data_IF_712703078578
#
_entry.id   IF_712703078578
#
_cell.length_a   1.000
_cell.length_b   1.000
_cell.length_c   1.000
_cell.angle_alpha   90.00
_cell.angle_beta   90.00
_cell.angle_gamma   90.00
#
_symmetry.space_group_name_H-M   'P 1'
#
loop_
_entity.id
_entity.type
_entity.pdbx_description
1 polymer ?
#
# COMPACT_ATOMS: atom_id res chain seq x y z
N UNK A 1 16.02 -34.59 1.34
CA UNK A 1 16.06 -33.79 2.51
C UNK A 1 15.97 -32.60 1.76
N UNK A 2 14.36 -32.28 2.85
CA UNK A 2 13.59 -31.15 2.71
C UNK A 2 14.15 -30.04 3.27
N UNK A 3 15.04 -28.97 2.39
CA UNK A 3 15.78 -27.90 3.74
C UNK A 3 14.58 -26.59 3.26
N UNK A 4 14.24 -26.24 4.32
CA UNK A 4 13.16 -24.99 3.97
C UNK A 4 13.90 -23.89 4.91
N UNK A 5 14.70 -23.00 4.26
CA UNK A 5 14.83 -21.95 4.63
C UNK A 5 13.96 -20.84 5.05
N UNK A 6 13.98 -21.46 6.58
CA UNK A 6 13.37 -20.20 7.58
C UNK A 6 13.93 -18.22 7.70
N UNK A 7 12.84 -17.35 7.73
CA UNK A 7 12.91 -16.02 7.26
C UNK A 7 14.03 -15.43 8.19
N UNK A 8 14.68 -14.88 7.93
CA UNK A 8 15.99 -13.82 8.30
C UNK A 8 15.44 -12.47 7.85
N UNK A 9 14.73 -11.71 8.85
CA UNK A 9 14.48 -10.47 8.96
C UNK A 9 15.47 -9.45 10.15
N UNK A 10 15.88 -10.61 11.67
CA UNK A 10 16.64 -10.17 11.94
C UNK A 10 18.44 -9.90 11.84
N UNK A 11 18.60 -8.82 12.03
CA UNK A 11 20.04 -8.55 11.98
C UNK A 11 20.41 -7.51 11.16
N UNK A 12 20.34 -6.41 11.17
CA UNK A 12 21.46 -5.08 10.58
C UNK A 12 20.33 -4.00 11.23
N UNK A 13 20.54 -3.84 12.79
CA UNK A 13 20.25 -3.03 13.56
C UNK A 13 22.13 -2.96 14.30
N UNK A 14 22.17 -1.59 13.20
CA UNK A 14 23.69 -1.00 14.22
C UNK A 14 24.70 -1.15 12.84
N UNK A 15 24.64 0.22 12.11
CA UNK A 15 25.79 1.14 11.49
C UNK A 15 25.12 2.44 11.04
N UNK A 16 25.20 2.70 11.94
CA UNK A 16 24.69 4.76 12.56
C UNK A 16 25.68 5.55 11.44
N UNK A 17 24.82 6.23 10.34
CA UNK A 17 25.64 7.54 10.67
C UNK A 17 23.95 8.37 10.52
N UNK A 18 24.05 9.60 11.20
CA UNK A 18 23.18 9.99 11.74
C UNK A 18 22.74 11.45 10.33
N UNK A 19 21.74 11.53 10.12
CA UNK A 19 21.24 13.03 9.63
C UNK A 19 19.75 12.66 10.05
N UNK A 20 19.01 12.53 11.03
CA UNK A 20 17.81 13.02 11.49
C UNK A 20 17.68 14.35 11.83
N UNK A 21 17.36 15.47 11.18
CA UNK A 21 16.81 16.66 11.57
C UNK A 21 15.32 16.44 11.09
N UNK A 22 14.24 16.79 12.02
CA UNK A 22 12.59 17.24 12.18
C UNK A 22 11.90 15.84 11.67
N UNK A 23 11.03 15.84 12.79
CA UNK A 23 10.03 15.40 12.92
C UNK A 23 9.00 16.20 13.00
N UNK A 24 7.50 15.59 12.74
CA UNK A 24 6.86 14.13 12.63
C UNK A 24 6.35 13.36 11.93
N UNK A 25 6.10 12.96 10.95
CA UNK A 25 5.49 12.58 9.72
C UNK A 25 5.63 11.51 8.78
N UNK A 26 5.19 10.35 9.59
CA UNK A 26 5.93 8.52 9.06
C UNK A 26 6.82 9.02 7.36
N UNK A 27 8.19 9.61 6.91
CA UNK A 27 8.43 9.59 5.40
C UNK A 27 8.55 7.81 5.04
N UNK A 28 6.79 7.67 4.72
CA UNK A 28 6.43 6.47 3.93
C UNK A 28 7.14 6.52 3.00
N UNK A 29 7.49 4.87 2.55
CA UNK A 29 8.37 4.43 1.76
C UNK A 29 8.18 5.14 0.58
N UNK A 30 9.99 5.65 0.19
CA UNK A 30 10.39 5.57 -1.10
C UNK A 30 10.43 4.11 -2.14
N UNK A 31 9.94 5.02 -3.37
CA UNK A 31 9.24 4.05 -4.25
C UNK A 31 10.88 2.81 -4.42
N UNK A 32 10.02 1.50 -4.47
CA UNK A 32 10.95 0.47 -4.69
C UNK A 32 11.08 -0.23 -6.13
N UNK A 33 12.36 -0.26 -6.75
CA UNK A 33 12.49 -1.14 -8.03
C UNK A 33 12.44 -2.84 -7.66
N UNK A 34 11.37 -2.90 -8.20
CA UNK A 34 10.90 -4.46 -8.06
C UNK A 34 11.73 -5.59 -9.33
N UNK A 35 11.30 -5.13 -10.33
CA UNK A 35 11.86 -5.10 -11.77
C UNK A 35 12.30 -4.41 -12.63
N UNK A 36 13.25 -4.88 -13.47
CA UNK A 36 13.66 -3.73 -14.57
C UNK A 36 12.33 -2.85 -15.32
N UNK A 37 12.14 -1.51 -15.02
CA UNK A 37 10.94 -0.48 -15.51
C UNK A 37 9.72 -0.90 -14.54
N UNK A 38 9.42 -1.43 -13.55
CA UNK A 38 8.96 -1.78 -12.89
C UNK A 38 8.93 -1.44 -11.05
N UNK A 39 8.31 -0.18 -10.65
CA UNK A 39 8.07 0.62 -9.56
C UNK A 39 7.21 -0.07 -8.51
N UNK A 40 7.75 0.02 -7.42
CA UNK A 40 6.46 -0.08 -6.67
C UNK A 40 6.50 1.15 -5.40
N UNK A 41 5.38 1.73 -4.89
CA UNK A 41 5.59 2.68 -4.40
C UNK A 41 4.13 2.77 -3.07
N UNK A 42 4.46 3.95 -1.98
CA UNK A 42 3.13 4.76 -1.79
C UNK A 42 2.23 5.64 -2.26
N UNK A 43 0.77 5.44 -1.75
CA UNK A 43 -0.03 6.66 -2.58
C UNK A 43 0.53 8.37 -2.49
N UNK A 44 1.55 8.08 -1.72
CA UNK A 44 2.05 9.75 -1.56
C UNK A 44 2.86 9.91 -2.23
N UNK A 45 3.97 8.59 -2.89
CA UNK A 45 4.92 9.09 -4.11
C UNK A 45 3.93 9.15 -5.52
N UNK A 46 3.04 8.45 -5.44
CA UNK A 46 1.93 8.23 -6.82
C UNK A 46 1.62 9.88 -7.03
N UNK A 47 1.21 10.53 -5.48
CA UNK A 47 0.36 12.17 -5.74
C UNK A 47 1.72 13.48 -6.18
N UNK A 48 2.54 13.04 -5.49
CA UNK A 48 3.98 13.76 -5.96
C UNK A 48 4.46 13.78 -7.33
N UNK A 49 3.88 14.69 -8.47
CA UNK A 49 4.22 15.07 -9.17
C UNK A 49 5.88 15.36 -9.70
N UNK A 50 6.45 15.86 -8.50
CA UNK A 50 8.11 15.93 -8.77
C UNK A 50 9.26 14.55 -7.98
N UNK A 51 8.48 13.72 -7.59
CA UNK A 51 8.92 12.31 -7.60
C UNK A 51 8.61 11.24 -8.67
N UNK A 52 7.40 11.20 -9.13
CA UNK A 52 7.14 10.79 -10.62
C UNK A 52 8.63 11.51 -11.77
N UNK A 53 8.49 12.92 -11.93
CA UNK A 53 9.06 13.34 -13.24
C UNK A 53 10.35 12.53 -12.36
N UNK A 54 10.67 12.64 -11.21
CA UNK A 54 12.61 12.30 -11.41
C UNK A 54 12.59 10.84 -11.21
N UNK A 55 11.75 9.79 -11.12
CA UNK A 55 12.07 8.36 -11.32
C UNK A 55 11.72 8.25 -12.83
N UNK A 56 10.84 9.41 -13.45
CA UNK A 56 10.82 9.21 -15.06
C UNK A 56 9.57 8.69 -15.03
N UNK A 57 8.67 8.08 -14.34
CA UNK A 57 7.54 7.41 -14.56
C UNK A 57 6.93 7.86 -15.54
N UNK A 58 6.05 6.58 -16.45
CA UNK A 58 5.62 7.19 -17.71
C UNK A 58 4.00 6.78 -17.61
N UNK A 59 3.85 5.39 -16.76
CA UNK A 59 2.33 4.56 -16.51
C UNK A 59 2.18 5.03 -14.99
N UNK A 60 1.32 4.45 -14.56
CA UNK A 60 0.61 4.41 -13.35
C UNK A 60 -0.50 3.34 -13.39
N UNK A 61 0.03 2.29 -12.46
CA UNK A 61 -1.48 1.29 -11.54
C UNK A 61 -2.01 1.80 -10.28
N UNK A 62 -3.22 1.85 -10.52
CA UNK A 62 -3.94 2.39 -9.21
C UNK A 62 -4.86 1.54 -8.83
N UNK A 63 -4.42 0.62 -7.32
CA UNK A 63 -5.15 -0.25 -7.47
C UNK A 63 -6.20 0.58 -6.32
N UNK A 64 -7.77 1.36 -6.21
CA UNK A 64 -7.88 1.88 -5.19
C UNK A 64 -9.50 1.98 -5.07
N UNK A 65 -11.05 2.01 -3.88
CA UNK A 65 -12.05 2.27 -4.11
C UNK A 65 -12.25 3.54 -4.86
N UNK A 66 -11.64 4.94 -4.34
CA UNK A 66 -11.98 6.00 -4.69
C UNK A 66 -10.86 6.20 -5.61
N UNK A 67 -11.29 7.58 -5.91
CA UNK A 67 -10.29 7.80 -7.25
C UNK A 67 -9.13 8.99 -6.79
N UNK A 68 -8.02 7.96 -7.10
CA UNK A 68 -6.44 8.78 -6.38
C UNK A 68 -6.77 10.28 -7.26
N UNK A 69 -5.95 11.09 -6.55
CA UNK A 69 -5.66 12.87 -7.19
C UNK A 69 -4.08 11.96 -8.03
N UNK A 70 -4.31 11.61 -9.35
CA UNK A 70 -2.72 11.66 -9.80
C UNK A 70 -2.76 13.01 -10.72
N UNK A 71 -1.61 13.13 -10.52
CA UNK A 71 -0.91 14.65 -11.03
C UNK A 71 -1.74 14.23 -12.44
N UNK A 72 -1.49 15.76 -12.84
CA UNK A 72 -1.71 15.87 -14.65
C UNK A 72 -0.67 15.78 -15.75
N UNK A 73 0.61 15.51 -15.13
CA UNK A 73 1.71 14.63 -15.78
C UNK A 73 2.03 13.41 -16.77
N UNK A 74 0.87 12.71 -16.63
CA UNK A 74 1.04 11.72 -16.96
C UNK A 74 -0.16 11.69 -17.49
N UNK A 75 -0.15 11.55 -19.05
CA UNK A 75 -2.08 11.17 -19.44
C UNK A 75 -2.49 9.85 -19.13
N UNK A 76 -4.06 9.85 -19.49
CA UNK A 76 -4.76 9.41 -19.12
C UNK A 76 -4.73 7.97 -19.56
N UNK A 77 -4.25 8.21 -21.14
CA UNK A 77 -4.31 6.46 -21.66
C UNK A 77 -3.08 6.13 -20.87
N UNK A 78 -2.22 6.19 -20.15
CA UNK A 78 -1.39 5.78 -19.70
C UNK A 78 -1.59 5.66 -17.67
N UNK A 79 -2.88 5.81 -17.75
CA UNK A 79 -3.61 5.48 -16.32
C UNK A 79 -4.56 4.68 -15.91
N UNK A 80 -4.10 3.10 -15.63
CA UNK A 80 -4.71 2.12 -15.60
C UNK A 80 -5.69 2.56 -13.94
N UNK A 81 -6.74 2.35 -13.55
CA UNK A 81 -7.39 3.00 -12.27
C UNK A 81 -8.22 1.34 -12.40
N UNK A 82 -7.94 0.66 -11.07
CA UNK A 82 -8.60 -0.52 -11.03
C UNK A 82 -9.26 -0.13 -9.07
N UNK A 83 -11.16 -0.20 -9.84
CA UNK A 83 -11.55 -0.17 -8.54
C UNK A 83 -12.11 -1.51 -7.53
N UNK A 84 -11.16 -1.21 -6.26
CA UNK A 84 -11.58 -2.51 -5.65
C UNK A 84 -11.67 -1.69 -4.07
N UNK A 85 -12.81 -2.19 -3.78
CA UNK A 85 -13.09 -2.17 -2.35
C UNK A 85 -12.42 -3.17 -1.31
N UNK A 86 -11.75 -2.60 -0.65
CA UNK A 86 -10.94 -3.62 0.48
C UNK A 86 -11.90 -4.63 1.22
N UNK A 87 -12.50 -5.45 0.72
CA UNK A 87 -13.16 -6.67 1.51
C UNK A 87 -12.66 -8.19 1.08
N UNK A 88 -12.75 -9.14 2.03
CA UNK A 88 -12.98 -10.38 1.22
C UNK A 88 -13.41 -11.06 0.62
N UNK A 89 -14.56 -10.63 0.06
CA UNK A 89 -15.61 -10.66 -1.06
C UNK A 89 -15.39 -10.83 -2.24
N UNK A 90 -14.84 -9.95 -2.69
CA UNK A 90 -14.32 -8.75 -3.98
C UNK A 90 -13.15 -9.68 -4.32
N UNK A 91 -13.44 -10.45 -5.94
CA UNK A 91 -12.88 -11.32 -6.61
C UNK A 91 -11.38 -10.24 -7.21
N UNK A 92 -10.49 -10.00 -6.48
CA UNK A 92 -9.37 -9.51 -7.21
C UNK A 92 -8.90 -10.22 -8.71
N UNK A 93 -8.84 -11.51 -8.37
CA UNK A 93 -8.91 -12.10 -9.93
C UNK A 93 -9.03 -11.37 -11.51
N UNK A 94 -10.44 -11.01 -11.42
CA UNK A 94 -10.66 -10.72 -12.27
C UNK A 94 -10.10 -9.29 -13.23
N UNK A 95 -9.77 -8.86 -11.93
CA UNK A 95 -8.44 -7.58 -12.54
C UNK A 95 -7.43 -7.56 -13.26
N UNK A 96 -6.31 -8.98 -13.05
CA UNK A 96 -5.67 -9.55 -13.05
C UNK A 96 -5.23 -9.15 -14.25
N UNK A 97 -5.71 -9.76 -15.30
CA UNK A 97 -5.82 -9.91 -16.62
C UNK A 97 -5.60 -8.55 -17.31
N UNK A 98 -6.25 -8.14 -16.84
CA UNK A 98 -6.39 -5.87 -17.51
C UNK A 98 -5.20 -5.56 -17.29
N UNK A 99 -4.77 -5.98 -16.07
CA UNK A 99 -3.65 -4.98 -15.33
C UNK A 99 -2.27 -5.78 -16.00
N UNK A 100 -2.39 -7.10 -16.54
CA UNK A 100 -1.26 -7.71 -16.94
C UNK A 100 -0.82 -7.06 -18.62
N UNK A 101 -2.43 -6.85 -19.25
CA UNK A 101 -2.05 -6.38 -20.57
C UNK A 101 -1.84 -5.13 -20.20
N UNK A 102 -2.26 -4.19 -19.82
CA UNK A 102 -1.41 -2.99 -19.32
C UNK A 102 -0.22 -2.94 -19.27
N UNK A 103 0.54 -4.06 -18.46
CA UNK A 103 2.00 -3.85 -18.05
C UNK A 103 2.60 -4.16 -19.19
N UNK A 104 2.02 -5.42 -20.08
CA UNK A 104 2.63 -6.31 -21.29
C UNK A 104 2.71 -4.71 -22.35
N UNK A 105 1.94 -3.90 -22.53
CA UNK A 105 1.81 -3.03 -23.59
C UNK A 105 2.87 -1.72 -23.25
N UNK A 106 3.11 -1.59 -21.94
CA UNK A 106 3.76 -0.17 -21.31
C UNK A 106 4.97 -0.91 -21.03
N UNK A 107 5.54 -1.83 -20.76
CA UNK A 107 6.79 -2.66 -21.15
C UNK A 107 7.67 -3.13 -22.38
N UNK A 108 6.48 -3.09 -23.25
CA UNK A 108 6.80 -3.62 -24.88
C UNK A 108 8.07 -2.40 -25.32
N UNK A 109 7.92 -1.15 -24.98
CA UNK A 109 8.94 0.13 -24.94
C UNK A 109 10.24 0.07 -23.85
N UNK A 110 11.17 -0.36 -23.74
CA UNK A 110 12.27 0.00 -22.50
C UNK A 110 12.45 0.79 -21.94
N UNK A 111 12.15 1.87 -22.66
CA UNK A 111 11.82 3.64 -22.20
C UNK A 111 10.97 4.00 -21.09
N UNK A 112 9.83 3.28 -21.23
CA UNK A 112 8.68 3.44 -20.15
C UNK A 112 9.24 2.77 -18.85
N UNK A 113 8.44 3.07 -18.30
CA UNK A 113 8.64 3.11 -16.75
C UNK A 113 7.28 2.83 -15.89
N UNK A 114 6.75 1.75 -15.27
CA UNK A 114 5.42 1.66 -14.54
C UNK A 114 5.61 2.11 -13.11
N UNK A 115 4.99 2.37 -12.41
CA UNK A 115 4.40 2.80 -10.90
C UNK A 115 3.17 2.01 -10.74
N UNK A 116 3.54 0.74 -10.16
CA UNK A 116 2.16 0.50 -9.22
C UNK A 116 2.18 0.83 -7.90
N UNK A 117 0.72 1.00 -7.69
CA UNK A 117 1.04 1.50 -6.31
C UNK A 117 -0.28 1.21 -5.62
N UNK A 118 -0.37 -0.19 -4.25
CA UNK A 118 -1.61 -0.57 -3.86
C UNK A 118 -1.59 -0.04 -2.52
N UNK A 119 -2.75 0.13 -2.35
CA UNK A 119 -3.17 0.66 -0.74
C UNK A 119 -3.26 -0.44 0.06
N UNK A 120 -2.20 -0.97 0.40
CA UNK A 120 -1.66 -1.93 1.77
C UNK A 120 -1.98 -0.61 3.33
N UNK A 121 -3.69 -0.76 3.50
CA UNK A 121 -3.94 -0.37 4.81
C UNK A 121 -3.20 -2.08 5.65
N UNK A 122 -1.88 -1.31 6.46
CA UNK A 122 -1.82 -2.45 7.05
C UNK A 122 -2.65 -2.58 8.29
N UNK A 123 -3.45 -3.47 8.26
CA UNK A 123 -3.76 -4.31 8.77
C UNK A 123 -3.00 -5.03 9.62
N UNK A 124 -2.28 -5.43 9.49
CA UNK A 124 -1.08 -5.70 11.32
C UNK A 124 -0.81 -5.19 11.87
N UNK A 125 -1.67 -4.59 12.80
CA UNK A 125 -2.07 -3.76 14.02
C UNK A 125 -1.23 -4.86 14.76
N UNK A 126 0.27 -4.32 15.40
CA UNK A 126 0.75 -5.98 16.20
C UNK A 126 -0.24 -5.86 17.44
N UNK A 127 -0.48 -7.22 17.85
CA UNK A 127 -1.37 -8.09 19.01
C UNK A 127 -0.75 -7.24 19.95
N UNK A 128 -0.94 -5.54 20.37
CA UNK A 128 -0.51 -5.32 21.40
C UNK A 128 -2.00 -5.10 22.33
N UNK A 129 -2.20 -5.39 23.17
CA UNK A 129 -3.25 -5.19 24.60
C UNK A 129 -3.87 -4.22 24.36
N UNK A 130 -5.21 -5.34 23.73
CA UNK A 130 -6.77 -4.37 24.54
C UNK A 130 -7.31 -5.39 25.07
N UNK A 131 -6.83 -5.93 26.08
CA UNK A 131 -8.05 -6.21 27.57
C UNK A 131 -9.44 -6.95 27.08
N UNK A 132 -9.63 -8.22 27.09
CA UNK A 132 -10.82 -8.74 27.05
C UNK A 132 -11.47 -8.81 27.85
N UNK A 133 -11.90 -7.80 28.01
CA UNK A 133 -13.19 -7.71 28.96
C UNK A 133 -14.54 -7.26 28.68
N UNK A 134 -14.91 -8.23 27.73
CA UNK A 134 -16.12 -8.46 27.01
C UNK A 134 -16.51 -9.98 26.85
N UNK A 135 -16.17 -10.32 28.15
CA UNK A 135 -17.28 -12.13 28.28
C UNK A 135 -17.73 -11.85 29.24
N UNK A 136 -18.10 -10.64 29.50
CA UNK A 136 -19.17 -10.94 31.12
C UNK A 136 -20.69 -11.34 30.79
N UNK A 137 -20.62 -12.84 31.20
CA UNK A 137 -22.33 -13.49 31.24
C UNK A 137 -23.06 -12.39 31.50
N UNK A 138 -24.23 -13.07 31.09
CA UNK A 138 -25.62 -13.18 31.32
C UNK A 138 -25.54 -13.10 32.99
N UNK A 139 -25.88 -11.99 33.87
CA UNK A 139 -26.56 -12.58 35.27
C UNK A 139 -26.77 -10.82 35.58
N UNK A 140 -28.25 -10.44 36.00
CA UNK A 140 -28.87 -9.69 37.22
C UNK A 140 -28.51 -8.05 37.43
N UNK A 141 -29.04 -7.17 37.47
CA UNK A 141 -28.96 -6.20 38.43
C UNK A 141 -29.83 -4.89 36.94
N UNK A 142 -30.39 -4.60 36.88
CA UNK A 142 -31.78 -3.60 37.68
C UNK A 142 -31.48 -2.74 38.65
N UNK A 143 -32.30 -1.74 38.15
CA UNK A 143 -32.36 -0.53 38.27
C UNK A 143 -31.31 0.52 38.28
N UNK A 144 -31.79 2.10 38.04
CA UNK A 144 -32.60 3.02 37.58
C UNK A 144 -31.93 4.64 38.11
N UNK A 145 -32.19 5.18 36.73
CA UNK A 145 -32.12 6.83 36.71
C UNK A 145 -32.66 6.94 35.75
N UNK A 146 -34.69 7.04 35.40
CA UNK A 146 -34.70 8.09 34.66
C UNK A 146 -35.00 9.33 35.42
N UNK A 147 -34.43 10.32 35.11
CA UNK A 147 -35.28 11.80 35.19
C UNK A 147 -35.53 12.29 36.01
N UNK A 148 -34.76 13.60 35.81
CA UNK A 148 -34.77 15.09 36.33
C UNK A 148 -33.51 14.93 37.63
#
# INVERSE_FOLDING_TARGET
MLTFPSPRWRTAIGATTLAANNAPGLKLAKASLITPNIFLSDYYTARDEKELVKLGITHVVSVLENDPHIPRCIPETNKLRIQITDRPDVDILVHLERTTEFLRLALEEPTNKVLVWIFSDYTLHPLIGCRSTAFRGSAAAQLSCARI
#
